data_IF_275413176666
#
_entry.id   IF_275413176666
#
_cell.length_a   1.000
_cell.length_b   1.000
_cell.length_c   1.000
_cell.angle_alpha   90.00
_cell.angle_beta   90.00
_cell.angle_gamma   90.00
#
_symmetry.space_group_name_H-M   'P 1'
#
loop_
_entity.id
_entity.type
_entity.pdbx_description
1 polymer ?
#
# COMPACT_ATOMS: atom_id res chain seq x y z
N UNK A 1 -2.25 3.05 32.31
CA UNK A 1 -1.91 2.04 33.09
C UNK A 1 -0.91 2.34 34.13
N UNK A 2 0.20 2.56 33.65
CA UNK A 2 1.74 2.16 34.65
C UNK A 2 1.70 3.02 35.86
N UNK A 3 0.99 4.33 36.11
CA UNK A 3 0.70 5.23 36.53
C UNK A 3 0.35 4.29 38.09
N UNK A 4 -1.17 4.31 37.72
CA UNK A 4 -2.12 3.39 38.95
C UNK A 4 -1.06 2.38 39.67
N UNK A 5 0.14 1.59 38.93
CA UNK A 5 0.39 0.56 39.76
C UNK A 5 1.15 0.95 40.40
N UNK A 6 2.02 2.35 40.29
CA UNK A 6 3.08 3.00 40.98
C UNK A 6 2.08 3.92 42.53
N UNK A 7 1.19 3.99 42.25
CA UNK A 7 0.72 4.99 43.54
C UNK A 7 -0.18 3.75 44.03
N UNK A 8 -0.30 2.41 44.16
CA UNK A 8 -1.05 1.17 44.48
C UNK A 8 0.09 0.77 45.39
N UNK A 9 1.02 0.21 44.67
CA UNK A 9 2.75 0.12 45.26
C UNK A 9 2.89 0.93 46.83
N UNK A 10 2.65 1.89 46.43
CA UNK A 10 2.96 3.08 47.54
C UNK A 10 2.20 2.87 48.87
N UNK A 11 1.09 2.85 48.53
CA UNK A 11 -0.11 2.27 49.18
C UNK A 11 -0.03 1.06 50.29
N UNK A 12 0.60 -0.04 49.69
CA UNK A 12 0.71 -1.48 50.33
C UNK A 12 1.96 -1.30 51.18
N UNK A 13 3.08 -0.48 50.56
CA UNK A 13 4.05 -0.42 51.27
C UNK A 13 3.81 0.18 52.93
N UNK A 14 3.35 1.73 53.12
CA UNK A 14 2.73 2.10 53.83
C UNK A 14 1.90 1.44 54.71
N UNK A 15 0.63 0.36 54.75
CA UNK A 15 -0.12 -0.24 55.30
C UNK A 15 0.85 -1.47 56.01
N UNK A 16 1.81 -2.05 55.58
CA UNK A 16 2.53 -2.75 56.38
C UNK A 16 3.79 -2.55 57.55
N UNK A 17 3.93 -0.85 57.65
CA UNK A 17 4.78 -0.32 58.68
C UNK A 17 3.55 -0.06 60.13
N UNK A 18 2.06 -0.17 59.72
CA UNK A 18 1.23 0.48 60.66
C UNK A 18 1.25 -0.95 61.71
N UNK A 19 1.51 -1.76 61.22
CA UNK A 19 0.86 -3.12 62.03
C UNK A 19 2.12 -3.85 63.42
N UNK A 20 3.11 -3.15 63.78
CA UNK A 20 3.88 -3.38 64.90
C UNK A 20 5.01 -2.25 65.50
N UNK A 21 3.78 -1.29 66.11
CA UNK A 21 3.87 -1.24 67.70
C UNK A 21 2.95 -0.12 68.50
N UNK A 22 2.37 -1.32 69.13
CA UNK A 22 1.54 -0.51 70.18
C UNK A 22 2.32 -0.18 71.55
N UNK A 23 2.78 0.85 71.58
CA UNK A 23 3.80 1.88 72.78
C UNK A 23 3.97 3.02 72.12
N UNK A 24 3.03 4.27 71.29
CA UNK A 24 3.51 5.24 71.19
C UNK A 24 3.79 6.38 71.87
N UNK A 25 4.81 6.66 71.92
CA UNK A 25 5.59 7.92 73.06
C UNK A 25 5.13 9.22 71.97
N UNK A 26 4.21 10.16 72.87
CA UNK A 26 3.58 11.43 71.97
C UNK A 26 4.36 12.56 71.66
N UNK A 27 4.66 12.43 71.63
CA UNK A 27 6.40 13.32 71.15
C UNK A 27 6.55 13.77 69.60
N UNK A 28 5.87 12.88 69.01
CA UNK A 28 6.16 12.70 67.15
C UNK A 28 5.05 13.02 67.00
N UNK A 29 3.83 13.77 67.13
CA UNK A 29 2.59 14.07 66.36
C UNK A 29 3.06 15.08 65.55
N UNK A 30 4.00 16.04 65.48
CA UNK A 30 4.16 17.71 65.08
C UNK A 30 4.98 16.77 63.65
N UNK A 31 5.26 15.66 63.73
CA UNK A 31 6.42 15.29 62.38
C UNK A 31 5.34 14.87 61.28
N UNK A 32 4.43 13.98 61.87
CA UNK A 32 3.15 13.50 60.83
C UNK A 32 2.46 14.59 60.51
N UNK A 33 2.14 15.60 60.73
CA UNK A 33 1.33 16.58 60.01
C UNK A 33 2.48 17.33 59.22
N UNK A 34 3.39 17.85 59.63
CA UNK A 34 4.17 18.16 58.41
C UNK A 34 4.46 17.37 56.98
N UNK A 35 4.86 16.21 57.15
CA UNK A 35 4.89 15.23 56.24
C UNK A 35 3.70 15.44 55.19
N UNK A 36 2.42 14.93 55.88
CA UNK A 36 0.77 15.07 55.13
C UNK A 36 0.91 16.58 54.54
N UNK A 37 1.08 17.50 55.09
CA UNK A 37 0.94 18.69 54.41
C UNK A 37 2.35 18.98 52.79
N UNK A 38 3.41 18.25 53.08
CA UNK A 38 4.25 18.38 51.78
C UNK A 38 3.53 17.27 50.93
N UNK A 39 2.57 16.01 51.20
CA UNK A 39 2.43 15.31 50.29
C UNK A 39 0.91 16.09 49.62
N UNK A 40 0.35 17.08 50.31
CA UNK A 40 -0.98 17.53 49.63
C UNK A 40 -0.67 18.98 48.84
N UNK A 41 0.92 19.38 49.28
CA UNK A 41 1.37 20.49 48.47
C UNK A 41 1.68 19.78 46.91
N UNK A 42 2.15 19.02 47.07
CA UNK A 42 2.85 18.38 45.74
C UNK A 42 1.88 17.60 44.63
N UNK A 43 0.95 16.95 45.77
CA UNK A 43 -0.16 16.58 44.54
C UNK A 43 -1.16 17.33 43.88
N UNK A 44 -1.06 18.62 44.75
CA UNK A 44 -1.73 20.01 44.36
C UNK A 44 -1.14 20.69 43.29
N UNK A 45 0.69 20.84 43.41
CA UNK A 45 1.65 21.72 42.37
C UNK A 45 1.35 20.52 40.84
N UNK A 46 1.34 19.44 41.23
CA UNK A 46 0.96 18.51 39.80
C UNK A 46 -0.15 18.44 39.16
N UNK A 47 -1.34 18.74 39.84
CA UNK A 47 -2.70 18.88 39.18
C UNK A 47 -2.91 20.25 38.50
N UNK A 48 -2.29 20.88 39.14
CA UNK A 48 -2.37 22.64 38.40
C UNK A 48 -1.12 22.38 37.21
N UNK A 49 0.25 22.00 37.46
CA UNK A 49 0.78 21.66 35.94
C UNK A 49 -0.21 21.63 34.94
N UNK A 50 -0.81 20.35 35.52
CA UNK A 50 -1.41 19.26 34.56
C UNK A 50 -2.44 19.65 33.72
N UNK A 51 -3.21 20.77 34.78
CA UNK A 51 -4.20 21.24 34.23
C UNK A 51 -3.77 22.28 32.80
N UNK A 52 -2.65 23.08 33.46
CA UNK A 52 -1.83 24.44 32.54
C UNK A 52 -1.48 23.21 31.22
N UNK A 53 -0.90 22.52 31.28
CA UNK A 53 -0.20 21.38 30.11
C UNK A 53 -1.58 21.49 28.68
N UNK A 54 -2.56 20.72 29.64
CA UNK A 54 -3.43 20.45 28.84
C UNK A 54 -4.48 21.80 28.28
N UNK A 55 -4.70 22.91 29.06
CA UNK A 55 -4.96 23.51 27.90
C UNK A 55 -4.30 24.77 27.25
N UNK A 56 -2.77 24.41 27.26
CA UNK A 56 -1.99 24.85 25.92
C UNK A 56 -2.08 23.67 25.16
N UNK A 57 -2.25 22.32 24.82
CA UNK A 57 -2.39 21.21 24.39
C UNK A 57 -3.87 21.48 23.31
N UNK A 58 -5.33 22.18 23.92
CA UNK A 58 -6.03 22.36 23.15
C UNK A 58 -6.44 23.36 22.49
N UNK A 59 -5.43 24.50 22.66
CA UNK A 59 -5.44 25.85 21.76
C UNK A 59 -4.56 25.07 20.24
N UNK A 60 -3.53 24.54 20.57
CA UNK A 60 -2.94 23.96 19.48
C UNK A 60 -3.69 23.37 18.48
N UNK A 61 -4.86 22.16 18.55
CA UNK A 61 -5.51 21.12 17.87
C UNK A 61 -6.23 22.49 17.19
N UNK A 62 -7.05 23.00 17.68
CA UNK A 62 -7.97 23.82 17.00
C UNK A 62 -7.50 24.14 15.94
N UNK A 63 -6.17 25.00 16.34
CA UNK A 63 -5.65 25.88 14.64
C UNK A 63 -5.13 25.16 13.68
N UNK A 64 -4.73 23.95 13.71
CA UNK A 64 -4.53 22.52 13.06
C UNK A 64 -5.63 22.09 12.12
N UNK A 65 -7.13 21.71 13.02
CA UNK A 65 -7.93 21.49 12.12
C UNK A 65 -8.75 22.13 10.96
N UNK A 66 -8.73 23.43 11.88
CA UNK A 66 -8.82 24.89 10.63
C UNK A 66 -8.25 24.76 9.42
N UNK A 67 -6.80 24.56 9.84
CA UNK A 67 -5.66 24.87 8.63
C UNK A 67 -6.16 23.07 7.73
N UNK A 68 -6.19 22.58 8.34
CA UNK A 68 -6.45 21.29 7.41
C UNK A 68 -8.13 20.80 6.61
N UNK A 69 -8.65 21.89 7.53
CA UNK A 69 -10.48 21.25 6.62
C UNK A 69 -10.33 22.22 5.71
N UNK A 70 -9.40 23.76 5.62
CA UNK A 70 -9.57 24.81 4.51
C UNK A 70 -8.57 23.94 3.07
N UNK A 71 -7.41 22.85 3.53
CA UNK A 71 -6.64 22.11 2.19
C UNK A 71 -7.74 21.17 1.91
N UNK A 72 -8.00 20.59 2.36
CA UNK A 72 -9.14 19.73 1.55
C UNK A 72 -10.29 20.60 1.06
N UNK A 73 -11.01 21.35 1.27
CA UNK A 73 -12.00 21.97 0.60
C UNK A 73 -11.62 22.74 -0.60
N UNK A 74 -10.36 23.26 -0.28
CA UNK A 74 -9.24 23.57 -1.87
C UNK A 74 -9.69 22.79 -2.59
N UNK A 75 -8.86 21.51 -2.56
CA UNK A 75 -8.36 19.74 -3.25
C UNK A 75 -9.95 19.48 -3.72
N UNK A 76 -10.67 19.77 -2.97
CA UNK A 76 -12.16 18.72 -3.66
C UNK A 76 -12.82 19.71 -4.17
N UNK A 77 -12.50 21.16 -4.27
CA UNK A 77 -12.96 22.26 -5.47
C UNK A 77 -12.37 22.35 -6.44
N UNK A 78 -11.43 21.71 -6.74
CA UNK A 78 -10.37 21.66 -7.76
C UNK A 78 -10.89 20.05 -8.63
N UNK A 79 -11.11 18.82 -7.88
CA UNK A 79 -11.62 17.90 -8.23
C UNK A 79 -12.70 18.00 -9.29
N UNK A 80 -13.46 18.82 -8.20
CA UNK A 80 -15.01 18.99 -8.90
C UNK A 80 -14.90 19.79 -9.99
N UNK A 81 -13.99 20.57 -10.37
CA UNK A 81 -13.76 21.46 -11.63
C UNK A 81 -13.25 20.76 -12.40
N UNK A 82 -12.18 19.52 -12.61
CA UNK A 82 -11.64 18.66 -13.15
C UNK A 82 -12.22 17.43 -13.64
N UNK A 83 -13.69 17.05 -13.03
CA UNK A 83 -14.66 16.37 -13.13
C UNK A 83 -15.54 17.16 -14.37
N UNK A 84 -16.07 18.19 -14.19
CA UNK A 84 -16.58 19.40 -15.34
C UNK A 84 -16.27 19.54 -16.26
N UNK A 85 -14.86 19.43 -16.54
CA UNK A 85 -14.13 18.79 -17.38
C UNK A 85 -13.78 17.87 -18.68
N UNK A 86 -13.50 17.02 -17.79
CA UNK A 86 -13.85 15.85 -18.01
C UNK A 86 -15.14 15.29 -18.60
N UNK A 87 -16.13 15.73 -18.12
CA UNK A 87 -17.28 15.52 -18.64
C UNK A 87 -17.61 16.27 -20.02
N UNK A 88 -17.06 17.44 -20.05
CA UNK A 88 -17.40 18.31 -21.18
C UNK A 88 -16.47 17.73 -22.50
N UNK A 89 -15.24 16.90 -22.03
CA UNK A 89 -14.27 16.40 -23.37
C UNK A 89 -15.01 15.28 -23.92
N UNK A 90 -16.03 14.30 -22.81
CA UNK A 90 -16.26 13.02 -23.31
C UNK A 90 -17.38 13.12 -23.86
N UNK A 91 -17.96 14.49 -24.02
CA UNK A 91 -19.46 14.71 -24.66
C UNK A 91 -18.88 15.06 -25.93
N UNK A 92 -18.09 15.63 -26.05
CA UNK A 92 -17.81 16.30 -27.44
C UNK A 92 -16.59 15.08 -28.60
N UNK A 93 -16.28 14.44 -27.72
CA UNK A 93 -15.53 13.31 -28.39
C UNK A 93 -16.40 12.22 -28.64
N UNK A 94 -17.61 12.25 -27.82
CA UNK A 94 -18.63 11.01 -27.65
C UNK A 94 -19.31 11.72 -29.61
N UNK A 95 -19.69 13.22 -29.53
CA UNK A 95 -20.39 13.66 -30.73
C UNK A 95 -19.46 13.58 -32.11
N UNK A 96 -18.58 14.11 -32.11
CA UNK A 96 -17.21 13.74 -32.91
C UNK A 96 -16.85 12.23 -33.50
N UNK A 97 -17.39 11.01 -32.58
CA UNK A 97 -17.74 9.45 -32.81
C UNK A 97 -19.01 8.87 -33.58
N UNK A 98 -20.34 9.79 -33.38
CA UNK A 98 -21.26 10.39 -33.99
C UNK A 98 -21.03 10.92 -35.44
N UNK A 99 -20.42 12.05 -35.86
CA UNK A 99 -20.20 12.43 -36.92
C UNK A 99 -19.19 11.57 -37.76
N UNK A 100 -18.15 10.83 -37.56
CA UNK A 100 -17.42 10.02 -37.54
C UNK A 100 -18.09 9.04 -38.39
N UNK A 101 -19.03 7.94 -37.28
CA UNK A 101 -20.31 7.32 -38.27
C UNK A 101 -21.14 7.60 -39.47
N UNK A 102 -21.41 8.69 -39.05
CA UNK A 102 -22.21 9.38 -40.30
C UNK A 102 -21.40 9.51 -41.43
N UNK A 103 -20.48 9.42 -41.35
CA UNK A 103 -19.50 9.79 -42.63
C UNK A 103 -19.53 7.94 -43.64
N UNK A 104 -19.18 7.11 -42.39
CA UNK A 104 -18.90 5.63 -42.85
C UNK A 104 -19.43 5.20 -43.05
N UNK A 105 -21.55 5.21 -42.68
CA UNK A 105 -22.73 4.93 -43.09
C UNK A 105 -23.15 5.41 -44.58
N UNK A 106 -22.23 5.85 -44.97
CA UNK A 106 -22.42 6.50 -46.76
C UNK A 106 -22.55 5.70 -47.66
N UNK A 107 -23.74 5.45 -48.29
CA UNK A 107 -23.69 3.84 -49.13
C UNK A 107 -23.29 3.86 -50.59
N UNK A 108 -22.09 4.69 -50.79
CA UNK A 108 -21.33 5.36 -51.69
C UNK A 108 -20.35 3.83 -52.08
N UNK A 109 -19.87 3.00 -50.48
CA UNK A 109 -19.18 1.93 -50.39
C UNK A 109 -20.08 1.00 -51.02
N UNK A 110 -21.66 0.62 -51.38
CA UNK A 110 -22.58 -0.47 -51.13
C UNK A 110 -22.39 -0.73 -53.08
N UNK A 111 -21.84 0.12 -53.77
CA UNK A 111 -22.36 0.46 -55.06
C UNK A 111 -21.04 -0.05 -55.98
N UNK A 112 -20.26 -0.13 -55.35
CA UNK A 112 -18.62 -0.67 -55.92
C UNK A 112 -18.51 -2.04 -55.48
N UNK A 113 -19.57 -2.43 -54.97
CA UNK A 113 -19.45 -3.96 -54.05
C UNK A 113 -20.08 -4.91 -55.03
N UNK A 114 -21.03 -4.45 -56.52
CA UNK A 114 -21.80 -5.59 -57.02
C UNK A 114 -21.45 -5.56 -58.21
N UNK A 115 -20.41 -4.76 -58.85
CA UNK A 115 -20.15 -4.44 -60.44
C UNK A 115 -19.00 -5.67 -60.84
N UNK A 116 -18.67 -6.97 -59.88
CA UNK A 116 -17.45 -7.62 -60.24
C UNK A 116 -18.13 -9.51 -60.05
N UNK A 117 -18.97 -9.68 -59.93
CA UNK A 117 -19.75 -11.03 -60.09
C UNK A 117 -20.41 -11.35 -61.51
N UNK A 118 -19.85 -11.58 -62.47
CA UNK A 118 -20.11 -12.11 -63.76
C UNK A 118 -18.79 -12.42 -64.41
N UNK A 119 -18.65 -13.40 -64.27
CA UNK A 119 -17.67 -14.07 -65.56
C UNK A 119 -17.20 -15.28 -65.02
N UNK A 120 -17.41 -16.43 -65.74
CA UNK A 120 -17.38 -18.17 -65.45
C UNK A 120 -16.02 -18.29 -65.97
N UNK A 121 -15.27 -19.09 -65.69
CA UNK A 121 -14.43 -20.49 -66.27
C UNK A 121 -13.83 -20.87 -65.48
N UNK A 122 -13.67 -22.44 -65.28
CA UNK A 122 -12.80 -23.43 -64.99
C UNK A 122 -12.18 -23.46 -64.00
N UNK A 123 -12.20 -23.69 -63.10
CA UNK A 123 -11.26 -24.23 -61.76
C UNK A 123 -10.55 -26.11 -62.22
N UNK A 124 -9.40 -25.68 -62.27
CA UNK A 124 -8.90 -27.47 -62.50
C UNK A 124 -8.94 -27.78 -61.43
N UNK A 125 -9.54 -29.39 -61.49
CA UNK A 125 -9.23 -30.31 -60.51
C UNK A 125 -8.05 -30.66 -59.74
N UNK A 126 -6.91 -30.14 -59.53
CA UNK A 126 -6.02 -30.49 -59.17
C UNK A 126 -6.05 -31.95 -57.54
N UNK A 127 -5.96 -33.03 -58.17
CA UNK A 127 -5.46 -33.57 -57.10
C UNK A 127 -4.65 -34.00 -56.48
N UNK A 128 -4.93 -32.97 -54.97
CA UNK A 128 -3.82 -33.07 -54.02
C UNK A 128 -3.60 -34.53 -53.01
N UNK A 129 -2.93 -35.33 -53.80
CA UNK A 129 -1.79 -36.07 -53.10
C UNK A 129 -1.32 -35.54 -52.06
N UNK A 130 -1.64 -35.72 -50.65
CA UNK A 130 -1.60 -35.19 -49.39
C UNK A 130 0.13 -35.57 -49.19
N UNK A 131 1.01 -34.09 -49.38
CA UNK A 131 2.37 -34.15 -49.30
C UNK A 131 2.59 -33.71 -48.15
N UNK A 132 3.39 -34.49 -46.79
CA UNK A 132 3.28 -34.18 -45.88
C UNK A 132 4.83 -33.73 -45.58
N UNK A 133 5.00 -32.30 -45.60
CA UNK A 133 5.84 -31.28 -45.57
C UNK A 133 6.21 -31.23 -44.20
N UNK A 134 7.17 -32.32 -43.97
CA UNK A 134 7.97 -32.73 -42.84
C UNK A 134 8.95 -31.43 -42.80
N UNK A 135 8.88 -30.64 -41.85
CA UNK A 135 9.46 -29.54 -41.33
C UNK A 135 10.99 -29.61 -40.60
N UNK A 136 11.43 -30.59 -41.25
CA UNK A 136 13.15 -30.32 -40.75
C UNK A 136 13.60 -29.25 -40.63
N UNK A 137 13.29 -28.18 -39.40
CA UNK A 137 13.80 -27.42 -38.91
C UNK A 137 14.17 -27.83 -37.04
N UNK A 138 15.37 -28.95 -37.64
CA UNK A 138 15.81 -29.29 -36.49
C UNK A 138 17.54 -28.88 -36.67
N UNK A 139 17.71 -27.75 -36.14
CA UNK A 139 19.42 -27.68 -35.45
C UNK A 139 20.16 -27.41 -36.18
N UNK A 140 20.47 -26.10 -36.16
CA UNK A 140 21.05 -25.19 -36.50
C UNK A 140 21.06 -23.57 -36.12
N UNK A 141 20.78 -23.33 -34.82
CA UNK A 141 20.69 -22.35 -33.82
C UNK A 141 21.60 -22.65 -32.69
N UNK A 142 22.79 -22.71 -32.26
CA UNK A 142 22.70 -22.85 -30.38
C UNK A 142 22.43 -21.58 -29.89
N UNK A 143 21.35 -21.21 -29.52
CA UNK A 143 20.97 -20.11 -28.12
C UNK A 143 19.23 -20.43 -27.89
N UNK A 144 18.47 -20.70 -27.97
CA UNK A 144 17.18 -21.03 -27.77
C UNK A 144 16.80 -21.95 -26.31
N UNK A 145 17.34 -21.17 -25.38
CA UNK A 145 17.08 -21.75 -23.94
C UNK A 145 15.97 -20.53 -23.58
N UNK A 146 15.25 -20.67 -23.33
CA UNK A 146 13.85 -20.57 -22.55
C UNK A 146 13.31 -18.96 -23.47
N UNK A 147 12.18 -18.85 -24.05
CA UNK A 147 11.06 -18.28 -23.70
C UNK A 147 10.30 -18.36 -22.75
N UNK A 148 10.57 -17.18 -22.10
CA UNK A 148 10.25 -16.59 -20.84
C UNK A 148 9.09 -16.20 -21.37
N UNK A 149 7.69 -17.06 -21.32
CA UNK A 149 6.98 -16.67 -21.14
C UNK A 149 6.76 -14.97 -20.28
N UNK A 150 6.45 -14.05 -21.16
CA UNK A 150 6.39 -12.83 -19.97
C UNK A 150 4.59 -12.97 -19.20
N UNK A 151 5.10 -13.25 -18.52
CA UNK A 151 4.17 -13.61 -17.36
C UNK A 151 3.79 -11.79 -16.38
N UNK A 152 2.23 -11.37 -16.90
CA UNK A 152 2.23 -10.11 -16.42
C UNK A 152 2.64 -9.90 -15.08
N UNK A 153 3.26 -8.56 -15.10
CA UNK A 153 3.56 -7.58 -13.95
C UNK A 153 2.32 -6.86 -13.36
N UNK A 154 2.66 -6.84 -12.07
CA UNK A 154 1.04 -6.29 -11.39
C UNK A 154 2.15 -5.18 -10.13
N UNK A 155 1.88 -4.07 -9.98
CA UNK A 155 2.45 -2.92 -9.04
C UNK A 155 0.99 -2.85 -8.22
N UNK A 156 1.93 -3.10 -6.64
CA UNK A 156 1.28 -2.85 -5.79
C UNK A 156 1.52 -1.74 -4.59
N UNK A 157 0.43 -1.27 -3.88
CA UNK A 157 0.82 -0.64 -3.01
C UNK A 157 1.22 -0.91 -1.47
N UNK A 158 0.76 -0.46 -0.13
CA UNK A 158 1.22 -1.02 1.09
C UNK A 158 -0.13 -2.30 1.20
N UNK A 159 0.63 -3.27 2.38
CA UNK A 159 -0.08 -4.33 2.26
C UNK A 159 -0.81 -4.23 3.23
N UNK A 160 -2.02 -4.76 3.70
CA UNK A 160 -2.80 -4.32 4.34
C UNK A 160 -2.40 -5.07 5.74
N UNK A 161 -2.45 -4.91 7.12
CA UNK A 161 -2.26 -5.21 8.38
C UNK A 161 -1.52 -6.68 8.95
N UNK A 162 -2.31 -7.49 8.21
CA UNK A 162 -1.45 -8.79 8.53
C UNK A 162 -0.88 -9.16 6.93
N UNK A 163 -0.44 -8.07 6.05
CA UNK A 163 0.68 -8.53 5.03
C UNK A 163 -0.32 -9.16 3.65
N UNK A 164 -1.52 -9.05 3.66
CA UNK A 164 -2.17 -8.88 2.40
C UNK A 164 -2.27 -7.87 1.26
N UNK A 165 -2.74 -8.53 0.10
CA UNK A 165 -2.44 -7.15 -0.59
C UNK A 165 -4.20 -7.67 -1.36
N UNK A 166 -4.73 -6.85 -1.83
CA UNK A 166 -6.27 -6.37 -2.07
C UNK A 166 -5.52 -6.45 -3.92
N UNK A 167 -6.64 -7.38 -4.80
CA UNK A 167 -6.51 -7.82 -6.02
C UNK A 167 -6.68 -6.64 -6.82
N UNK A 168 -7.66 -5.80 -6.17
CA UNK A 168 -8.54 -4.83 -7.39
C UNK A 168 -7.40 -3.50 -7.01
N UNK A 169 -6.13 -3.39 -6.10
CA UNK A 169 -4.92 -2.33 -6.06
C UNK A 169 -4.19 -2.68 -6.59
N UNK A 170 -3.60 -3.83 -7.57
CA UNK A 170 -3.26 -3.70 -8.39
C UNK A 170 -3.02 -3.31 -9.81
N UNK A 171 -2.11 -2.73 -10.16
CA UNK A 171 -1.88 -1.46 -11.18
C UNK A 171 -0.88 -2.74 -12.56
N UNK A 172 -1.13 -2.43 -13.44
CA UNK A 172 0.02 -2.91 -14.63
C UNK A 172 0.99 -1.79 -14.90
N UNK A 173 0.90 -1.04 -14.40
CA UNK A 173 1.90 0.18 -14.46
C UNK A 173 2.45 0.26 -13.46
N UNK A 174 3.68 0.78 -13.44
CA UNK A 174 3.97 1.28 -11.84
C UNK A 174 3.39 2.83 -11.67
N UNK A 175 3.31 3.11 -10.37
CA UNK A 175 2.75 4.74 -10.00
C UNK A 175 3.81 5.08 -9.15
N UNK A 176 4.51 6.54 -9.23
CA UNK A 176 5.44 7.04 -8.69
C UNK A 176 4.81 7.25 -7.26
N UNK A 177 5.54 7.30 -6.00
CA UNK A 177 4.84 7.48 -5.09
C UNK A 177 3.53 6.91 -4.70
N UNK A 178 3.62 5.45 -5.27
CA UNK A 178 2.30 4.80 -4.45
C UNK A 178 2.41 3.27 -5.10
N UNK A 179 3.19 2.86 -5.65
CA UNK A 179 3.77 1.51 -6.08
C UNK A 179 4.72 0.83 -5.30
N UNK A 180 4.75 0.13 -4.18
CA UNK A 180 5.92 -0.04 -3.69
C UNK A 180 6.29 -1.51 -4.00
N UNK A 181 5.43 -2.23 -4.18
CA UNK A 181 5.82 -3.89 -4.29
C UNK A 181 5.83 -4.45 -6.01
N UNK A 182 6.43 -4.88 -6.91
CA UNK A 182 6.22 -6.00 -8.08
C UNK A 182 6.31 -7.30 -7.89
N UNK A 183 5.18 -7.21 -8.39
CA UNK A 183 4.71 -8.76 -8.36
C UNK A 183 4.91 -9.40 -9.98
N UNK A 184 5.46 -10.07 -10.19
CA UNK A 184 5.56 -10.99 -11.31
C UNK A 184 5.26 -12.26 -10.95
N UNK A 185 3.73 -12.58 -12.25
CA UNK A 185 3.26 -13.39 -11.97
C UNK A 185 3.40 -14.47 -12.46
N UNK A 186 3.39 -15.86 -11.83
CA UNK A 186 3.94 -17.87 -12.35
C UNK A 186 2.78 -18.21 -12.98
N UNK A 187 1.28 -17.47 -12.26
CA UNK A 187 0.46 -18.10 -13.09
C UNK A 187 -1.27 -17.42 -12.48
N UNK A 188 -2.17 -17.54 -13.18
CA UNK A 188 -3.61 -17.00 -12.87
C UNK A 188 -3.53 -16.65 -10.72
N UNK A 189 -2.96 -17.91 -10.28
CA UNK A 189 -3.23 -17.65 -9.03
C UNK A 189 -1.73 -17.46 -7.98
N UNK A 190 -0.65 -17.51 -8.92
CA UNK A 190 0.84 -17.82 -8.19
C UNK A 190 1.48 -16.33 -8.34
N UNK A 191 2.43 -15.94 -7.57
CA UNK A 191 3.19 -14.87 -8.01
C UNK A 191 4.81 -14.86 -7.31
N UNK A 192 5.39 -14.38 -7.52
CA UNK A 192 6.40 -13.71 -6.53
C UNK A 192 6.60 -12.13 -7.05
N UNK A 193 6.93 -11.97 -5.56
CA UNK A 193 6.96 -10.33 -5.15
C UNK A 193 8.73 -10.29 -4.63
N UNK A 194 8.78 -8.83 -5.00
CA UNK A 194 10.08 -8.06 -4.71
C UNK A 194 9.69 -6.28 -4.37
N UNK A 195 10.13 -5.66 -4.08
CA UNK A 195 10.26 -4.42 -3.32
C UNK A 195 10.93 -3.45 -5.02
N UNK A 196 10.28 -2.51 -4.94
CA UNK A 196 10.11 -1.58 -6.51
C UNK A 196 11.65 -0.70 -6.10
N UNK A 197 12.54 -0.97 -7.25
CA UNK A 197 13.90 0.10 -6.73
C UNK A 197 13.84 1.44 -7.00
N UNK A 198 12.60 1.92 -7.54
CA UNK A 198 12.49 3.14 -7.26
C UNK A 198 12.68 4.26 -6.15
N UNK A 199 13.09 5.06 -6.43
CA UNK A 199 13.44 5.96 -5.28
C UNK A 199 12.72 6.13 -4.01
N UNK A 200 11.46 6.34 -4.52
CA UNK A 200 9.92 7.02 -3.96
C UNK A 200 9.82 5.80 -3.12
N UNK A 201 9.67 4.82 -3.94
CA UNK A 201 8.88 3.30 -3.28
C UNK A 201 9.75 3.08 -2.44
N UNK A 202 11.17 3.02 -2.77
CA UNK A 202 12.28 2.66 -1.20
C UNK A 202 12.28 3.86 -0.12
N UNK A 203 11.75 4.29 -0.37
CA UNK A 203 11.89 6.04 0.94
C UNK A 203 10.08 5.71 1.65
N UNK A 204 9.20 5.13 0.83
CA UNK A 204 7.95 4.75 1.41
C UNK A 204 8.07 3.79 2.38
N UNK A 205 8.82 2.88 2.10
CA UNK A 205 9.37 1.44 2.28
C UNK A 205 9.82 1.70 3.59
N UNK A 206 10.95 2.17 3.87
CA UNK A 206 11.82 2.71 5.11
C UNK A 206 10.87 3.67 5.81
N UNK A 207 10.39 4.51 5.31
CA UNK A 207 9.39 5.39 6.45
C UNK A 207 8.74 4.66 7.07
N UNK A 208 8.30 3.48 6.62
CA UNK A 208 6.56 2.92 7.43
C UNK A 208 7.32 1.14 7.38
N UNK A 209 8.37 0.82 7.96
CA UNK A 209 9.46 -0.09 8.30
C UNK A 209 7.93 -1.22 8.62
N UNK A 210 7.51 -1.15 9.70
CA UNK A 210 7.07 -2.16 10.07
C UNK A 210 5.17 -2.77 9.38
N UNK A 211 5.07 -1.63 8.77
CA UNK A 211 3.61 -1.72 7.83
C UNK A 211 3.97 -2.68 6.34
N UNK A 212 5.01 -1.46 5.76
CA UNK A 212 5.43 -2.28 4.44
C UNK A 212 6.61 -3.24 4.80
N UNK A 213 7.78 -3.43 5.28
CA UNK A 213 8.56 -4.28 5.27
C UNK A 213 8.33 -5.61 6.50
N UNK A 214 8.15 -5.33 7.86
CA UNK A 214 8.36 -6.49 8.24
C UNK A 214 6.77 -7.08 8.32
N UNK A 215 5.63 -6.87 7.68
CA UNK A 215 4.78 -7.29 7.20
C UNK A 215 4.46 -8.78 6.24
N UNK A 216 5.29 -8.46 5.24
CA UNK A 216 5.65 -9.42 4.28
C UNK A 216 7.15 -9.57 4.16
N UNK A 217 8.22 -9.04 4.65
CA UNK A 217 9.72 -9.74 4.37
C UNK A 217 10.66 -9.57 5.61
N UNK A 218 11.28 -10.90 6.13
CA UNK A 218 12.02 -10.71 6.57
C UNK A 218 13.84 -10.04 6.54
N UNK A 219 14.27 -9.23 7.61
CA UNK A 219 15.66 -8.94 7.60
C UNK A 219 16.75 -9.49 7.72
N UNK A 220 17.38 -9.40 6.85
CA UNK A 220 18.57 -10.32 6.68
C UNK A 220 19.85 -9.61 7.44
N UNK A 221 19.79 -8.18 7.47
CA UNK A 221 20.64 -7.26 8.43
C UNK A 221 19.90 -6.34 9.20
N UNK A 222 20.61 -6.06 10.27
CA UNK A 222 20.40 -4.64 10.90
C UNK A 222 19.59 -3.57 10.16
N UNK A 223 18.60 -2.80 10.97
CA UNK A 223 17.84 -1.85 9.92
C UNK A 223 18.79 -0.75 10.23
N UNK A 224 19.30 0.05 8.63
CA UNK A 224 19.98 1.27 8.35
C UNK A 224 18.90 2.12 8.38
N UNK A 225 18.77 3.19 8.81
CA UNK A 225 18.21 4.46 8.46
C UNK A 225 18.32 5.09 7.57
N UNK A 226 19.96 4.92 7.17
CA UNK A 226 20.60 5.67 6.31
C UNK A 226 20.64 5.08 4.69
N UNK A 227 19.54 4.06 4.66
CA UNK A 227 19.62 3.08 3.50
C UNK A 227 19.25 3.77 2.33
N UNK A 228 19.48 3.49 1.18
CA UNK A 228 19.30 4.07 0.15
C UNK A 228 18.51 2.72 -0.87
N UNK A 229 18.78 1.85 -0.90
CA UNK A 229 18.23 0.83 -1.20
C UNK A 229 17.88 -0.47 -0.31
N UNK A 230 16.84 -1.20 -0.88
CA UNK A 230 16.08 -2.25 -0.66
C UNK A 230 16.56 -3.45 -1.52
N UNK A 231 17.58 -4.09 -0.99
CA UNK A 231 18.14 -5.42 -1.73
C UNK A 231 17.23 -6.43 -1.49
N UNK A 232 16.36 -7.17 -2.95
CA UNK A 232 15.76 -8.85 -2.16
C UNK A 232 17.09 -9.95 -2.14
N UNK A 233 17.81 -10.37 -1.17
CA UNK A 233 18.22 -11.99 -1.64
C UNK A 233 17.28 -13.09 -1.68
N UNK A 234 16.21 -12.92 -1.52
CA UNK A 234 15.20 -13.61 -1.78
C UNK A 234 13.76 -12.94 -1.97
N UNK A 235 13.02 -13.38 -3.21
CA UNK A 235 11.88 -13.02 -3.26
C UNK A 235 10.78 -13.62 -2.77
N UNK A 236 9.76 -13.25 -2.12
CA UNK A 236 8.35 -13.95 -1.47
C UNK A 236 7.40 -14.28 -2.34
N UNK A 237 6.56 -14.63 -2.04
CA UNK A 237 5.81 -15.66 -2.78
C UNK A 237 4.77 -15.42 -2.10
N UNK A 238 3.50 -15.36 -3.10
CA UNK A 238 1.91 -14.92 -3.22
C UNK A 238 1.08 -15.59 -4.03
N UNK A 239 -0.10 -16.21 -2.92
CA UNK A 239 -0.80 -16.67 -3.90
C UNK A 239 -2.32 -16.01 -3.75
N UNK A 240 -3.08 -15.80 -4.72
CA UNK A 240 -4.58 -15.39 -4.59
C UNK A 240 -5.63 -16.30 -4.33
N UNK A 241 -6.10 -15.58 -3.20
CA UNK A 241 -6.99 -17.11 -1.83
C UNK A 241 -8.08 -15.45 -2.58
N UNK A 242 -9.41 -15.66 -3.19
CA UNK A 242 -10.50 -14.49 -3.09
C UNK A 242 -10.66 -13.83 -4.11
N UNK A 243 -9.86 -12.51 -3.22
CA UNK A 243 -9.56 -11.37 -3.82
C UNK A 243 -8.33 -10.78 -3.41
N UNK A 244 -7.82 -11.29 -2.58
CA UNK A 244 -6.34 -11.26 -1.94
C UNK A 244 -5.59 -11.68 -2.27
N UNK A 245 -4.06 -11.26 -2.85
CA UNK A 245 -2.72 -12.15 -2.32
C UNK A 245 -1.98 -12.04 -1.38
N UNK A 246 -2.36 -13.55 -0.79
CA UNK A 246 -1.80 -14.05 0.67
C UNK A 246 -0.63 -14.16 0.75
N UNK A 247 0.54 -13.58 1.06
CA UNK A 247 1.47 -13.74 1.26
C UNK A 247 1.89 -15.62 1.58
N UNK A 248 2.34 -16.29 0.80
CA UNK A 248 3.01 -17.48 1.58
C UNK A 248 4.46 -17.75 2.01
N UNK A 249 5.48 -17.22 1.43
CA UNK A 249 7.05 -16.96 2.00
C UNK A 249 7.27 -15.56 1.46
N UNK A 250 7.41 -15.28 2.91
CA UNK A 250 8.38 -14.04 3.38
C UNK A 250 9.63 -13.54 2.51
N UNK A 251 9.39 -12.54 1.54
CA UNK A 251 11.21 -12.02 1.02
C UNK A 251 11.99 -11.98 2.25
N UNK A 252 13.05 -12.28 1.90
CA UNK A 252 14.23 -12.03 2.81
C UNK A 252 15.56 -10.60 1.50
N UNK A 253 15.19 -9.64 2.87
CA UNK A 253 16.06 -8.27 2.39
C UNK A 253 17.37 -7.96 2.79
N UNK A 254 18.01 -6.82 2.37
CA UNK A 254 19.06 -6.86 3.29
C UNK A 254 18.88 -5.14 2.82
N UNK A 255 18.83 -4.17 3.67
CA UNK A 255 19.22 -2.65 3.53
C UNK A 255 20.94 -2.36 3.06
N UNK A 256 20.09 -1.45 2.14
CA UNK A 256 22.05 -0.88 1.24
C UNK A 256 22.37 0.40 1.53
#
# INVERSE_FOLDING_TARGET
>A
MRIYLIIVCFLLISQETFAQKNTVPTENVHHWWSNLYFILAFVGGCMITAAIQFAFRKGSVNHFEKQGSEKLNNRLNLVVDDNKRLKKENRDLEAECRTLRLKFDNPLVEELAKDDVSNNNELPVYDEKPRQVEFDIVNKLPGLTHTKESLAVLYFPNPNLDGEFKNSEGSNSFIEGASIYKFSLKSSTEAYFEFCEDRSAVSMALNHRNESILAVAQEANAYNSGATKIASDQRGEAVLEGANWIVKNKAKIKYI
#
